data_IF_927540931014
#
_entry.id   IF_927540931014
#
_cell.length_a   1.000
_cell.length_b   1.000
_cell.length_c   1.000
_cell.angle_alpha   90.00
_cell.angle_beta   90.00
_cell.angle_gamma   90.00
#
_symmetry.space_group_name_H-M   'P 1'
#
loop_
_entity.id
_entity.type
_entity.pdbx_description
1 polymer ?
#
# COMPACT_ATOMS: atom_id res chain seq x y z
N UNK A 1 -47.87 23.46 23.72
CA UNK A 1 -46.13 22.81 23.30
C UNK A 1 -46.64 21.29 23.37
N UNK A 2 -46.45 21.04 22.32
CA UNK A 2 -46.17 19.26 21.82
C UNK A 2 -45.09 18.87 21.82
N UNK A 3 -45.26 17.79 22.87
CA UNK A 3 -44.30 17.17 23.20
C UNK A 3 -44.12 15.61 22.58
N UNK A 4 -43.12 15.70 21.95
CA UNK A 4 -42.39 14.78 20.84
C UNK A 4 -42.92 13.28 21.37
N UNK A 5 -43.59 12.62 20.80
CA UNK A 5 -43.15 10.58 21.96
C UNK A 5 -41.44 10.25 21.68
N UNK A 6 -41.45 9.91 22.88
CA UNK A 6 -39.96 9.16 22.91
C UNK A 6 -40.33 7.94 23.07
N UNK A 7 -39.14 7.02 22.77
CA UNK A 7 -39.06 5.77 22.97
C UNK A 7 -38.79 5.14 24.08
N UNK A 8 -39.42 4.45 24.83
CA UNK A 8 -38.90 4.15 26.22
C UNK A 8 -37.31 3.20 26.25
N UNK A 9 -36.67 4.12 27.16
CA UNK A 9 -35.34 3.47 27.04
C UNK A 9 -35.18 2.07 27.66
N UNK A 10 -36.10 1.53 28.21
CA UNK A 10 -36.22 0.29 28.11
C UNK A 10 -36.04 -1.14 27.15
N UNK A 11 -36.37 -0.14 25.60
CA UNK A 11 -36.43 -1.07 24.53
C UNK A 11 -35.24 -0.70 23.91
N UNK A 12 -34.55 -2.12 23.52
CA UNK A 12 -32.80 -2.42 23.43
C UNK A 12 -32.99 -1.07 21.82
N UNK A 13 -31.38 -0.97 22.09
CA UNK A 13 -31.57 -0.01 20.89
C UNK A 13 -31.03 -0.42 19.21
N UNK A 14 -30.64 -2.08 19.79
CA UNK A 14 -29.78 -2.53 18.89
C UNK A 14 -30.45 -4.37 19.10
N UNK A 15 -30.98 -4.85 18.22
CA UNK A 15 -31.20 -6.34 18.10
C UNK A 15 -30.64 -7.45 17.21
N UNK A 16 -29.76 -8.25 18.40
CA UNK A 16 -28.87 -9.03 18.15
C UNK A 16 -29.64 -10.59 17.70
N UNK A 17 -29.13 -11.05 16.91
CA UNK A 17 -30.05 -12.92 16.35
C UNK A 17 -29.14 -13.27 17.59
N UNK A 18 -29.79 -14.28 18.71
CA UNK A 18 -29.08 -15.38 19.17
C UNK A 18 -28.09 -16.02 18.66
N UNK A 19 -28.16 -16.51 17.35
CA UNK A 19 -26.95 -16.77 16.62
C UNK A 19 -25.98 -16.22 16.50
N UNK A 20 -25.91 -15.22 15.86
CA UNK A 20 -24.99 -14.56 15.53
C UNK A 20 -24.09 -14.09 16.73
N UNK A 21 -24.68 -13.91 18.33
CA UNK A 21 -23.98 -13.93 19.53
C UNK A 21 -23.66 -15.25 19.65
N UNK A 22 -23.57 -16.32 19.71
CA UNK A 22 -22.93 -16.91 20.20
C UNK A 22 -21.93 -17.70 18.97
N UNK A 23 -22.19 -17.00 17.90
CA UNK A 23 -20.97 -17.22 16.96
C UNK A 23 -19.66 -16.30 17.24
N UNK A 24 -20.26 -15.31 17.46
CA UNK A 24 -19.27 -13.95 18.01
C UNK A 24 -18.67 -14.11 19.02
N UNK A 25 -19.11 -14.92 20.23
CA UNK A 25 -19.05 -15.71 21.77
C UNK A 25 -17.68 -16.89 21.14
N UNK A 26 -17.71 -17.58 20.56
CA UNK A 26 -17.03 -18.92 19.69
C UNK A 26 -15.81 -18.14 19.32
N UNK A 27 -16.18 -17.15 18.08
CA UNK A 27 -14.66 -16.48 17.45
C UNK A 27 -13.97 -15.53 18.38
N UNK A 28 -14.50 -14.76 19.71
CA UNK A 28 -14.01 -14.06 20.15
C UNK A 28 -13.01 -14.81 21.17
N UNK A 29 -13.39 -15.93 21.43
CA UNK A 29 -12.70 -17.46 22.29
C UNK A 29 -11.41 -17.92 21.70
N UNK A 30 -11.82 -17.93 20.50
CA UNK A 30 -10.50 -18.33 18.98
C UNK A 30 -9.66 -17.31 19.36
N UNK A 31 -9.74 -15.87 18.95
CA UNK A 31 -8.71 -14.89 18.92
C UNK A 31 -8.25 -14.76 20.03
N UNK A 32 -8.92 -14.76 21.84
CA UNK A 32 -8.19 -15.27 22.75
C UNK A 32 -7.14 -16.64 22.80
N UNK A 33 -7.55 -17.37 22.72
CA UNK A 33 -6.62 -18.74 22.66
C UNK A 33 -5.65 -18.24 21.40
N UNK A 34 -5.24 -17.33 20.51
CA UNK A 34 -4.72 -17.64 19.78
C UNK A 34 -4.10 -16.45 20.45
N UNK A 35 -4.11 -15.53 21.31
CA UNK A 35 -3.09 -14.59 22.40
C UNK A 35 -3.02 -13.46 21.15
N UNK A 36 -4.08 -13.11 20.52
CA UNK A 36 -4.25 -12.24 19.29
C UNK A 36 -4.43 -11.03 20.58
N UNK A 37 -5.22 -11.13 21.45
CA UNK A 37 -5.74 -9.90 22.56
C UNK A 37 -4.89 -9.84 23.74
N UNK A 38 -4.46 -8.99 24.49
CA UNK A 38 -4.54 -9.01 25.80
C UNK A 38 -5.41 -8.05 26.46
N UNK A 39 -5.42 -8.04 27.97
CA UNK A 39 -6.49 -6.88 28.62
C UNK A 39 -6.47 -5.71 28.30
N UNK A 40 -5.14 -4.70 27.78
CA UNK A 40 -5.19 -3.72 27.20
C UNK A 40 -5.67 -3.38 26.06
N UNK A 41 -6.35 -4.52 24.85
CA UNK A 41 -6.81 -4.28 24.04
C UNK A 41 -8.28 -3.94 23.93
N UNK A 42 -9.11 -4.88 25.53
CA UNK A 42 -10.31 -4.65 25.17
C UNK A 42 -10.70 -3.61 25.51
N UNK A 43 -11.87 -2.90 24.65
CA UNK A 43 -12.76 -2.21 24.66
C UNK A 43 -13.45 -2.04 26.04
N UNK A 44 -13.33 -1.05 26.88
CA UNK A 44 -13.94 -0.25 28.04
C UNK A 44 -15.26 -1.29 28.68
N UNK A 45 -16.27 -1.26 27.41
CA UNK A 45 -17.47 -1.68 27.25
C UNK A 45 -17.90 -2.82 26.46
N UNK A 46 -17.81 -3.91 26.95
CA UNK A 46 -18.20 -5.37 25.95
C UNK A 46 -19.64 -5.15 25.58
N UNK A 47 -19.73 -4.53 24.13
CA UNK A 47 -21.18 -4.71 23.54
C UNK A 47 -21.95 -5.96 23.70
N UNK A 48 -23.22 -5.91 23.13
CA UNK A 48 -23.63 -7.14 23.06
C UNK A 48 -23.69 -8.05 21.62
N UNK A 49 -22.68 -7.19 20.73
CA UNK A 49 -22.33 -7.82 19.77
C UNK A 49 -20.64 -8.25 19.71
N UNK A 50 -20.01 -9.33 20.18
CA UNK A 50 -18.83 -9.74 20.04
C UNK A 50 -18.22 -9.71 18.75
N UNK A 51 -18.88 -10.02 17.46
CA UNK A 51 -17.88 -9.84 16.40
C UNK A 51 -17.59 -8.38 16.36
N UNK A 52 -18.34 -7.15 16.25
CA UNK A 52 -17.93 -5.84 16.46
C UNK A 52 -16.65 -5.69 17.49
N UNK A 53 -17.07 -6.39 18.82
CA UNK A 53 -15.78 -6.16 19.49
C UNK A 53 -14.60 -6.98 19.37
N UNK A 54 -14.52 -7.80 18.30
CA UNK A 54 -13.19 -8.92 17.60
C UNK A 54 -12.68 -7.65 16.71
N UNK A 55 -13.57 -6.91 16.12
CA UNK A 55 -13.07 -6.01 15.22
C UNK A 55 -12.42 -4.62 15.79
N UNK A 56 -12.76 -4.43 16.75
CA UNK A 56 -12.35 -2.75 17.68
C UNK A 56 -11.16 -3.68 18.17
N UNK A 57 -11.12 -4.89 18.61
CA UNK A 57 -10.01 -5.17 19.43
C UNK A 57 -8.69 -5.36 18.62
N UNK A 58 -9.28 -5.95 16.92
CA UNK A 58 -8.29 -5.65 16.01
C UNK A 58 -7.63 -4.45 15.51
N UNK A 59 -8.70 -3.44 15.37
CA UNK A 59 -8.24 -2.16 15.31
C UNK A 59 -7.43 -1.55 16.40
N UNK A 60 -7.55 -2.04 17.67
CA UNK A 60 -6.42 -1.29 18.71
C UNK A 60 -5.17 -2.43 18.78
N UNK A 61 -5.24 -3.50 18.29
CA UNK A 61 -4.23 -3.95 18.53
C UNK A 61 -2.84 -3.20 17.22
N UNK A 62 -3.73 -3.39 16.13
CA UNK A 62 -3.26 -2.59 14.71
C UNK A 62 -2.70 -1.29 15.21
N UNK A 63 -3.52 -0.37 16.23
CA UNK A 63 -3.10 0.88 16.05
C UNK A 63 -2.08 0.95 17.00
N UNK A 64 -1.55 -0.44 18.03
CA UNK A 64 -0.60 -0.25 18.77
C UNK A 64 0.78 -0.48 17.87
N UNK A 65 0.34 -1.60 16.78
CA UNK A 65 1.66 -2.44 16.27
C UNK A 65 1.84 -1.17 14.49
N UNK A 66 1.00 -0.21 14.90
CA UNK A 66 1.03 1.10 13.34
C UNK A 66 1.31 1.98 14.02
N UNK A 67 1.45 2.39 15.49
CA UNK A 67 1.62 3.27 16.04
C UNK A 67 2.73 4.68 15.58
N UNK A 68 2.42 6.07 15.60
CA UNK A 68 3.88 7.01 14.95
C UNK A 68 4.14 6.71 14.00
N UNK A 69 3.45 6.45 12.48
CA UNK A 69 3.46 6.63 11.31
C UNK A 69 3.12 7.52 10.91
N UNK A 70 3.96 8.37 9.92
CA UNK A 70 4.11 10.04 9.29
C UNK A 70 3.39 9.60 8.12
N UNK A 71 3.73 8.82 7.06
CA UNK A 71 3.22 8.71 5.73
C UNK A 71 2.26 7.83 5.61
N UNK A 72 1.80 6.88 5.87
CA UNK A 72 1.41 5.44 5.68
C UNK A 72 0.08 5.60 6.80
N UNK A 73 -0.77 5.42 6.34
CA UNK A 73 -2.37 5.27 6.79
C UNK A 73 -2.85 4.13 6.71
N UNK A 74 -2.46 2.64 7.00
CA UNK A 74 -2.70 1.32 7.24
C UNK A 74 -4.53 1.53 7.37
N UNK A 75 -4.86 -0.01 6.66
CA UNK A 75 -6.35 -0.29 7.18
C UNK A 75 -6.97 -1.37 6.85
N UNK A 76 -7.33 -1.69 8.01
CA UNK A 76 -7.68 -3.29 8.24
C UNK A 76 -9.74 -3.67 8.25
N UNK A 77 -9.63 -4.66 7.61
CA UNK A 77 -11.11 -4.97 8.41
C UNK A 77 -11.29 -6.30 8.76
N UNK A 78 -12.20 -6.97 8.96
CA UNK A 78 -12.59 -8.13 9.29
C UNK A 78 -14.36 -9.01 9.64
N UNK A 79 -14.80 -9.35 8.84
CA UNK A 79 -15.92 -9.81 8.25
C UNK A 79 -15.78 -11.32 8.85
N UNK A 80 -16.89 -11.80 9.23
CA UNK A 80 -17.15 -13.28 9.68
C UNK A 80 -18.24 -13.68 8.27
N UNK A 81 -18.08 -14.67 7.93
CA UNK A 81 -18.89 -15.28 6.84
C UNK A 81 -19.35 -16.53 7.31
N UNK A 82 -20.47 -16.58 7.13
CA UNK A 82 -21.08 -17.71 6.96
C UNK A 82 -21.29 -18.27 5.88
N UNK A 83 -20.93 -19.78 5.82
CA UNK A 83 -21.02 -20.91 4.69
C UNK A 83 -22.48 -20.33 4.47
N UNK A 84 -22.17 -20.63 2.64
CA UNK A 84 -23.07 -20.11 1.76
C UNK A 84 -24.79 -21.26 2.30
N UNK A 85 -25.53 -21.50 2.57
CA UNK A 85 -26.22 -22.65 2.75
C UNK A 85 -26.51 -23.26 1.43
N UNK A 86 -26.07 -23.26 0.12
CA UNK A 86 -25.97 -23.95 -0.78
C UNK A 86 -25.77 -24.84 -1.17
N UNK A 87 -24.27 -25.23 -0.54
CA UNK A 87 -23.58 -26.27 -0.42
C UNK A 87 -23.94 -27.03 0.58
N UNK A 88 -24.51 -27.99 0.71
CA UNK A 88 -24.44 -28.84 2.03
C UNK A 88 -23.87 -29.90 2.57
N UNK A 89 -22.47 -29.58 2.40
CA UNK A 89 -21.43 -29.86 3.26
C UNK A 89 -21.00 -28.56 4.01
N UNK A 90 -21.67 -28.90 5.88
CA UNK A 90 -21.51 -27.84 6.50
C UNK A 90 -19.53 -27.58 6.74
N UNK A 91 -19.80 -26.07 6.03
CA UNK A 91 -18.40 -25.80 6.25
C UNK A 91 -18.34 -24.82 7.48
N UNK A 92 -17.36 -24.63 7.94
CA UNK A 92 -17.11 -24.17 9.50
C UNK A 92 -17.04 -22.65 9.39
N UNK A 93 -17.59 -21.75 9.78
CA UNK A 93 -17.74 -20.24 9.57
C UNK A 93 -16.31 -19.80 9.68
N UNK A 94 -15.83 -18.99 8.63
CA UNK A 94 -14.96 -18.26 7.85
C UNK A 94 -14.45 -16.86 8.65
N UNK A 95 -13.81 -16.45 8.44
CA UNK A 95 -13.16 -15.12 9.25
C UNK A 95 -12.46 -14.46 7.73
N UNK A 96 -12.97 -13.23 7.18
CA UNK A 96 -12.14 -12.69 5.97
C UNK A 96 -11.44 -11.83 6.32
N UNK A 97 -9.98 -11.72 6.14
CA UNK A 97 -9.43 -10.26 7.04
C UNK A 97 -8.89 -9.54 5.67
N UNK A 98 -9.54 -8.44 5.17
CA UNK A 98 -8.85 -7.35 4.25
C UNK A 98 -8.37 -6.42 4.94
N UNK A 99 -6.72 -5.95 3.91
CA UNK A 99 -6.24 -4.59 4.34
C UNK A 99 -5.88 -4.00 3.35
N UNK A 100 -5.36 -2.63 3.66
CA UNK A 100 -5.02 -1.87 2.17
C UNK A 100 -4.72 -0.40 3.05
N UNK A 101 -4.28 0.75 2.46
CA UNK A 101 -4.09 1.85 2.71
C UNK A 101 -4.34 2.91 2.45
N UNK A 102 -4.76 3.82 3.33
CA UNK A 102 -5.47 5.35 2.33
C UNK A 102 -4.27 6.20 2.17
N UNK A 103 -4.47 6.51 0.85
CA UNK A 103 -3.11 7.38 0.60
C UNK A 103 -3.03 9.03 0.80
N UNK A 104 -1.44 8.92 1.71
CA UNK A 104 -0.83 10.33 2.09
C UNK A 104 -0.80 11.16 1.08
N UNK A 105 -1.03 11.31 -0.36
CA UNK A 105 -1.03 12.28 -1.38
C UNK A 105 0.61 12.35 -2.36
N UNK A 106 0.81 12.93 -2.42
CA UNK A 106 2.00 13.01 -3.34
C UNK A 106 2.73 13.94 -2.63
N UNK A 107 3.72 12.99 -2.56
CA UNK A 107 5.66 13.26 -1.96
C UNK A 107 6.65 13.63 -2.81
N UNK A 108 7.53 14.69 -2.83
CA UNK A 108 8.83 15.01 -3.61
C UNK A 108 10.16 14.28 -3.06
N UNK A 109 10.58 12.77 -4.07
CA UNK A 109 11.80 11.98 -3.37
C UNK A 109 12.91 12.21 -4.08
N UNK A 110 12.64 12.89 -5.70
CA UNK A 110 13.53 13.21 -6.62
C UNK A 110 14.67 13.80 -6.41
N UNK A 111 14.97 14.82 -5.06
CA UNK A 111 16.22 15.79 -4.87
C UNK A 111 16.68 14.37 -3.86
N UNK A 112 16.25 13.82 -2.87
CA UNK A 112 16.84 13.23 -2.23
C UNK A 112 17.41 11.90 -2.82
N UNK A 113 17.18 11.77 -3.78
CA UNK A 113 17.50 10.22 -4.27
C UNK A 113 18.50 10.48 -5.42
N UNK A 114 18.27 11.72 -6.04
CA UNK A 114 19.15 12.04 -7.03
C UNK A 114 20.56 13.15 -6.21
N UNK A 115 20.26 13.21 -4.75
CA UNK A 115 21.62 13.45 -4.17
C UNK A 115 22.00 11.92 -3.65
N UNK A 116 21.71 11.04 -3.43
CA UNK A 116 22.26 10.07 -3.14
C UNK A 116 22.95 9.02 -4.11
N UNK A 117 22.66 9.60 -5.41
CA UNK A 117 22.88 8.80 -6.30
C UNK A 117 24.38 9.98 -6.54
N UNK A 118 24.40 11.00 -6.73
CA UNK A 118 25.85 12.05 -6.68
C UNK A 118 26.47 11.44 -5.71
N UNK A 119 25.80 10.94 -4.29
CA UNK A 119 26.92 10.68 -3.11
C UNK A 119 27.82 9.59 -3.68
N UNK A 120 26.89 8.46 -4.16
CA UNK A 120 27.58 7.67 -4.89
C UNK A 120 26.85 6.79 -5.44
N UNK A 121 27.46 5.99 -7.01
CA UNK A 121 26.88 5.74 -8.00
C UNK A 121 25.97 4.48 -7.58
N UNK A 122 24.41 4.49 -8.20
CA UNK A 122 23.53 3.43 -7.90
C UNK A 122 22.88 3.20 -6.28
N UNK A 123 23.20 4.51 -5.39
CA UNK A 123 22.61 4.41 -3.92
C UNK A 123 21.16 4.88 -3.95
N UNK A 124 20.78 6.04 -4.92
CA UNK A 124 19.23 6.63 -4.97
C UNK A 124 18.73 5.52 -5.50
N UNK A 125 19.42 4.56 -6.47
CA UNK A 125 18.55 3.59 -7.36
C UNK A 125 18.69 2.34 -6.30
N UNK A 126 19.11 2.21 -5.91
CA UNK A 126 19.04 0.66 -4.51
C UNK A 126 18.44 1.51 -3.06
N UNK A 127 18.17 2.80 -3.09
CA UNK A 127 17.26 2.82 -1.91
C UNK A 127 15.94 2.55 -2.51
N UNK A 128 15.91 3.06 -4.07
CA UNK A 128 14.34 3.30 -4.49
C UNK A 128 14.03 1.51 -4.96
N UNK A 129 14.51 0.56 -5.56
CA UNK A 129 14.46 -0.52 -5.77
C UNK A 129 14.03 -1.21 -4.06
N UNK A 130 14.75 -0.70 -3.18
CA UNK A 130 14.53 -1.34 -2.08
C UNK A 130 13.08 -0.96 -1.38
N UNK A 131 13.15 0.60 -1.62
CA UNK A 131 11.24 0.99 -1.61
C UNK A 131 10.37 0.04 -2.19
N UNK A 132 10.21 -0.20 -2.91
CA UNK A 132 9.29 -0.26 -4.14
C UNK A 132 9.46 -1.94 -3.75
N UNK A 133 10.60 -3.08 -3.76
CA UNK A 133 10.38 -3.96 -3.17
C UNK A 133 9.44 -4.46 -2.05
N UNK A 134 9.55 -3.93 -0.97
CA UNK A 134 8.69 -3.52 0.15
C UNK A 134 7.40 -3.38 -0.06
N UNK A 135 7.29 -2.05 -0.49
CA UNK A 135 5.96 -1.67 -0.74
C UNK A 135 5.23 -2.22 -1.69
N UNK A 136 5.40 -2.98 -2.38
CA UNK A 136 4.73 -3.90 -3.77
C UNK A 136 4.43 -4.90 -2.64
N UNK A 137 4.96 -5.34 -1.38
CA UNK A 137 4.50 -6.80 -0.37
C UNK A 137 3.80 -6.41 0.47
N UNK A 138 3.58 -5.19 0.90
CA UNK A 138 3.15 -4.37 2.23
C UNK A 138 2.05 -3.33 1.68
N UNK A 139 2.25 -2.32 1.21
CA UNK A 139 0.97 -0.82 0.98
C UNK A 139 2.18 -0.30 -0.42
N UNK A 140 1.22 -0.66 -1.30
CA UNK A 140 2.06 -0.57 -2.69
C UNK A 140 1.77 1.10 -2.80
N UNK A 141 2.78 1.39 -3.35
CA UNK A 141 3.41 2.76 -3.42
C UNK A 141 3.13 3.19 -5.11
N UNK A 142 2.72 4.10 -5.81
CA UNK A 142 2.57 4.54 -6.84
C UNK A 142 4.13 5.47 -7.30
N UNK A 143 5.29 4.60 -7.42
CA UNK A 143 6.32 4.86 -7.88
C UNK A 143 6.77 4.93 -9.29
N UNK A 144 8.18 5.82 -10.12
CA UNK A 144 8.54 6.17 -11.51
C UNK A 144 8.16 5.13 -12.11
N UNK A 145 8.50 4.22 -11.50
CA UNK A 145 8.39 2.55 -12.27
C UNK A 145 6.84 2.24 -12.16
N UNK A 146 6.15 2.33 -11.61
CA UNK A 146 4.52 2.33 -12.09
C UNK A 146 3.87 3.10 -12.64
N UNK A 147 4.45 4.66 -12.71
CA UNK A 147 3.98 5.37 -13.64
C UNK A 147 4.01 4.87 -14.83
N UNK A 148 5.42 4.44 -15.41
CA UNK A 148 5.81 4.53 -16.43
C UNK A 148 4.94 2.93 -17.17
N UNK A 149 4.80 1.80 -16.34
CA UNK A 149 3.88 0.25 -16.38
C UNK A 149 2.64 1.45 -16.84
N UNK A 150 1.36 1.97 -16.02
CA UNK A 150 0.38 2.73 -16.29
C UNK A 150 0.62 3.42 -17.26
N UNK A 151 1.33 4.28 -17.78
CA UNK A 151 1.64 4.94 -19.33
C UNK A 151 1.72 3.84 -20.16
N UNK A 152 2.50 2.88 -19.76
CA UNK A 152 2.43 1.29 -21.14
C UNK A 152 0.54 1.06 -21.24
N UNK A 153 0.34 0.85 -20.19
CA UNK A 153 -1.29 0.24 -20.35
C UNK A 153 -2.07 1.01 -20.73
N UNK A 154 -2.27 2.54 -20.62
CA UNK A 154 -3.07 3.44 -20.85
C UNK A 154 -2.78 4.34 -21.97
N UNK A 155 -1.69 4.40 -22.73
CA UNK A 155 -1.38 5.23 -23.54
C UNK A 155 -0.84 4.33 -25.35
N UNK A 156 -0.16 3.19 -24.64
CA UNK A 156 0.70 2.63 -25.42
C UNK A 156 0.51 0.74 -25.65
N UNK A 157 -1.08 0.90 -25.39
CA UNK A 157 -1.00 -0.71 -25.83
C UNK A 157 -0.29 -1.72 -24.79
N UNK A 158 0.54 -1.40 -24.02
CA UNK A 158 1.47 -2.62 -23.15
C UNK A 158 2.88 -2.18 -23.69
N UNK A 159 2.97 -1.15 -24.51
CA UNK A 159 4.28 -1.39 -25.11
C UNK A 159 5.31 -0.48 -24.23
N UNK A 160 6.72 -0.41 -25.10
CA UNK A 160 7.47 0.69 -24.03
C UNK A 160 7.98 1.84 -24.83
N UNK A 161 6.90 1.90 -25.90
CA UNK A 161 6.62 3.39 -26.62
C UNK A 161 5.55 3.57 -26.73
N UNK A 162 5.16 4.72 -27.42
CA UNK A 162 3.76 5.50 -28.02
C UNK A 162 3.99 5.40 -29.61
N UNK A 163 4.99 4.20 -29.98
CA UNK A 163 4.88 3.90 -31.75
C UNK A 163 3.98 3.19 -32.38
N UNK A 164 3.48 1.84 -31.06
CA UNK A 164 2.65 0.83 -31.54
C UNK A 164 1.33 1.88 -31.76
N UNK A 165 0.89 2.44 -30.48
CA UNK A 165 -0.07 3.54 -30.43
C UNK A 165 -0.44 4.33 -32.21
N UNK A 166 0.74 5.07 -32.00
CA UNK A 166 0.94 5.74 -33.43
C UNK A 166 -0.25 4.96 -34.69
N UNK A 167 1.12 3.98 -34.65
CA UNK A 167 0.67 2.94 -35.69
C UNK A 167 -0.43 2.84 -36.09
N UNK A 168 -1.46 2.17 -34.90
CA UNK A 168 -2.81 1.39 -35.37
C UNK A 168 -3.38 2.84 -35.46
N UNK A 169 -3.73 3.44 -34.54
CA UNK A 169 -4.66 5.03 -34.95
C UNK A 169 -4.15 5.83 -36.11
N UNK A 170 -3.32 6.47 -36.74
CA UNK A 170 -2.66 7.43 -37.77
C UNK A 170 -1.59 6.52 -39.00
N UNK A 171 -1.17 5.11 -38.91
CA UNK A 171 -0.50 4.94 -39.78
C UNK A 171 0.19 5.59 -40.50
N UNK A 172 0.31 5.79 -41.58
CA UNK A 172 1.66 6.78 -42.57
C UNK A 172 1.65 8.11 -42.50
N UNK A 173 0.09 8.44 -41.85
CA UNK A 173 -0.27 10.27 -41.90
C UNK A 173 0.49 10.78 -40.85
N UNK A 174 1.80 11.84 -41.67
CA UNK A 174 2.88 12.08 -40.40
C UNK A 174 2.38 13.47 -39.74
N UNK A 175 1.33 13.86 -40.44
CA UNK A 175 0.40 15.43 -39.60
C UNK A 175 -0.32 14.61 -38.38
N UNK A 176 -1.08 13.69 -38.37
CA UNK A 176 -2.17 12.97 -37.90
C UNK A 176 -1.13 12.31 -36.49
N UNK A 177 0.06 11.43 -36.57
CA UNK A 177 0.84 11.18 -35.82
C UNK A 177 1.44 12.27 -34.81
N UNK A 178 2.09 13.67 -35.31
CA UNK A 178 2.73 14.35 -34.80
C UNK A 178 1.40 15.01 -34.10
N UNK A 179 0.35 15.29 -34.00
CA UNK A 179 -0.60 15.92 -33.48
C UNK A 179 -1.20 14.74 -32.65
N UNK A 180 -1.33 13.68 -32.32
CA UNK A 180 -1.49 12.69 -31.96
C UNK A 180 -0.38 12.40 -30.59
N UNK A 181 0.84 12.56 -30.96
CA UNK A 181 2.21 12.92 -30.29
C UNK A 181 1.82 13.92 -29.08
N UNK A 182 0.62 14.94 -29.43
CA UNK A 182 1.50 16.39 -29.00
C UNK A 182 0.02 16.26 -27.65
N UNK A 183 -0.97 15.31 -28.17
CA UNK A 183 -2.25 15.50 -27.20
C UNK A 183 -1.61 13.86 -26.01
N UNK A 184 -1.16 13.11 -26.47
CA UNK A 184 -0.98 11.79 -25.82
C UNK A 184 0.65 12.27 -24.62
N UNK A 185 0.32 11.13 -23.63
CA UNK A 185 1.93 10.67 -22.71
C UNK A 185 3.00 10.48 -23.72
N UNK A 186 3.98 10.75 -24.15
CA UNK A 186 4.96 10.08 -24.80
C UNK A 186 6.23 9.54 -23.96
N UNK A 187 7.10 8.53 -24.04
CA UNK A 187 8.19 8.17 -23.45
C UNK A 187 9.15 9.34 -23.36
N UNK A 188 9.42 10.44 -23.95
CA UNK A 188 10.21 11.71 -24.23
C UNK A 188 9.92 12.27 -22.75
N UNK A 189 8.32 12.13 -22.68
CA UNK A 189 8.19 13.22 -21.55
C UNK A 189 8.54 12.51 -20.20
N UNK A 190 9.03 11.15 -20.09
CA UNK A 190 9.47 10.32 -19.15
C UNK A 190 10.65 10.96 -18.73
N UNK A 191 11.67 10.41 -19.99
CA UNK A 191 12.76 10.54 -20.24
C UNK A 191 13.32 12.13 -19.46
N UNK A 192 12.41 12.91 -19.51
CA UNK A 192 12.57 14.36 -19.31
C UNK A 192 12.19 14.66 -17.66
N UNK A 193 11.75 13.98 -17.32
CA UNK A 193 10.99 13.91 -16.14
C UNK A 193 11.85 13.43 -15.01
N UNK A 194 12.29 12.36 -15.37
CA UNK A 194 13.18 10.59 -14.45
C UNK A 194 14.15 10.84 -15.22
N UNK A 195 15.17 10.61 -14.28
CA UNK A 195 16.41 10.03 -14.69
C UNK A 195 16.00 8.41 -15.24
N UNK A 196 17.26 7.89 -15.88
CA UNK A 196 16.61 6.31 -16.36
C UNK A 196 16.97 5.56 -15.80
N UNK A 197 17.77 5.72 -14.63
CA UNK A 197 17.54 4.61 -13.66
C UNK A 197 16.51 4.16 -12.74
N UNK A 198 15.53 5.66 -12.04
CA UNK A 198 14.56 5.62 -11.97
C UNK A 198 13.08 4.92 -12.50
N UNK A 199 13.20 4.69 -13.85
CA UNK A 199 12.13 3.96 -14.28
C UNK A 199 12.69 2.40 -14.06
N UNK A 200 12.70 1.91 -13.65
CA UNK A 200 13.43 0.51 -13.59
C UNK A 200 14.75 -0.40 -14.25
N UNK A 201 15.62 0.41 -15.13
CA UNK A 201 16.53 0.08 -15.59
C UNK A 201 17.01 -1.25 -15.18
N UNK A 202 18.01 -1.83 -16.23
CA UNK A 202 19.05 -2.63 -15.69
C UNK A 202 20.47 -2.92 -15.14
N UNK A 203 20.75 -1.77 -14.51
CA UNK A 203 21.76 -1.73 -13.55
C UNK A 203 21.68 -2.81 -12.11
N UNK A 204 22.80 -3.38 -11.77
CA UNK A 204 22.00 -3.96 -10.43
C UNK A 204 22.85 -3.01 -9.57
N UNK A 205 21.62 -3.16 -8.46
CA UNK A 205 21.69 -2.63 -7.16
C UNK A 205 23.24 -2.87 -6.27
N UNK A 206 23.27 -1.60 -5.62
CA UNK A 206 24.56 -2.21 -4.39
C UNK A 206 23.75 -3.24 -3.68
N UNK A 207 25.22 -3.79 -3.44
CA UNK A 207 25.17 -5.04 -2.38
C UNK A 207 25.12 -4.74 -0.73
N UNK A 208 24.35 -5.54 -0.13
CA UNK A 208 24.16 -5.55 1.33
C UNK A 208 25.97 -5.05 1.92
N UNK A 209 26.55 -5.68 1.75
CA UNK A 209 28.04 -5.26 2.38
C UNK A 209 28.74 -3.89 2.09
N UNK A 210 28.25 -3.53 0.71
CA UNK A 210 28.79 -1.86 0.21
C UNK A 210 27.75 -1.37 0.96
N UNK A 211 26.48 -1.40 1.23
CA UNK A 211 25.66 -0.59 2.11
C UNK A 211 26.21 -0.13 3.50
N UNK A 212 26.37 -1.54 3.74
CA UNK A 212 26.86 -1.43 5.01
C UNK A 212 28.78 -0.46 5.79
N UNK A 213 28.99 -0.69 4.46
CA UNK A 213 30.81 0.15 4.70
C UNK A 213 30.43 1.65 4.61
N UNK A 214 29.09 1.30 3.73
CA UNK A 214 29.05 3.31 3.14
C UNK A 214 28.40 3.54 4.43
N UNK A 215 27.54 3.01 4.80
CA UNK A 215 26.97 3.70 6.51
C UNK A 215 27.79 4.02 7.44
N UNK A 216 28.93 3.02 7.22
CA UNK A 216 30.02 3.44 8.53
C UNK A 216 30.92 4.32 7.92
N UNK A 217 30.74 5.00 6.82
CA UNK A 217 32.07 5.75 6.36
C UNK A 217 31.69 7.12 6.06
N UNK A 218 30.53 6.89 5.80
CA UNK A 218 30.05 8.42 5.62
C UNK A 218 30.15 9.39 6.67
N UNK A 219 30.23 10.60 6.61
CA UNK A 219 30.35 11.67 7.69
C UNK A 219 28.93 12.29 7.28
N UNK A 220 27.94 12.05 6.46
CA UNK A 220 26.19 12.55 6.48
C UNK A 220 25.47 11.56 7.13
N UNK A 221 25.11 12.03 8.26
CA UNK A 221 23.94 11.17 9.34
C UNK A 221 22.90 11.30 8.52
N UNK A 222 22.20 11.73 7.81
CA UNK A 222 20.98 11.45 6.92
C UNK A 222 21.31 10.53 5.94
N UNK A 223 22.33 10.45 4.99
CA UNK A 223 22.73 9.48 3.98
C UNK A 223 22.93 8.26 5.02
N UNK A 224 23.41 8.00 5.87
CA UNK A 224 23.35 6.74 6.89
C UNK A 224 22.15 6.30 6.99
N UNK A 225 21.47 7.23 7.91
CA UNK A 225 20.27 7.07 8.35
C UNK A 225 19.11 6.13 6.86
N UNK A 226 19.54 7.06 5.49
CA UNK A 226 18.70 6.39 4.35
C UNK A 226 19.07 5.21 4.22
N UNK A 227 20.37 4.85 4.38
CA UNK A 227 21.50 3.50 3.87
C UNK A 227 20.95 1.92 4.74
N UNK A 228 20.80 2.74 6.21
CA UNK A 228 20.17 1.86 7.69
C UNK A 228 18.94 1.40 7.25
N UNK A 229 17.68 2.08 6.98
CA UNK A 229 16.48 2.16 6.53
C UNK A 229 16.48 1.05 5.32
N UNK A 230 16.95 1.31 3.78
CA UNK A 230 17.21 0.23 3.12
C UNK A 230 18.01 -0.82 3.36
N UNK A 231 18.57 -0.78 4.10
CA UNK A 231 19.68 -2.44 4.63
C UNK A 231 18.20 -3.14 5.38
N UNK A 232 17.36 -2.30 5.82
CA UNK A 232 16.24 -3.13 6.86
C UNK A 232 15.25 -3.53 6.31
N UNK A 233 15.05 -2.72 5.20
CA UNK A 233 14.23 -2.83 4.10
C UNK A 233 14.05 -3.95 3.16
N UNK A 234 15.58 -4.51 2.80
CA UNK A 234 16.15 -5.35 2.01
C UNK A 234 16.36 -6.54 2.74
N UNK A 235 16.57 -6.79 4.41
CA UNK A 235 16.11 -7.78 5.57
C UNK A 235 14.55 -8.25 5.25
N UNK A 236 14.00 -7.34 5.61
CA UNK A 236 12.05 -8.20 5.56
C UNK A 236 12.56 -9.12 4.85
N UNK A 237 11.83 -9.93 5.66
CA UNK A 237 11.50 -11.50 5.38
C UNK A 237 9.56 -11.52 5.71
N UNK A 238 9.40 -10.88 4.19
CA UNK A 238 7.93 -10.72 4.10
C UNK A 238 7.52 -12.11 2.89
N UNK A 239 6.51 -12.79 3.11
CA UNK A 239 6.30 -13.54 1.81
C UNK A 239 6.34 -13.16 0.23
N UNK A 240 6.36 -13.67 -0.65
CA UNK A 240 5.77 -12.79 -1.99
C UNK A 240 3.99 -13.01 -2.26
N UNK A 241 3.61 -11.51 -2.44
CA UNK A 241 2.10 -11.31 -2.80
C UNK A 241 2.09 -11.52 -3.82
N UNK A 242 1.30 -12.62 -4.44
CA UNK A 242 1.20 -13.48 -5.67
C UNK A 242 -0.17 -12.00 -6.44
N UNK A 243 0.19 -11.24 -6.20
CA UNK A 243 -1.24 -10.28 -7.08
C UNK A 243 -1.26 -10.67 -8.60
N UNK A 244 -0.68 -11.90 -8.90
CA UNK A 244 -1.10 -12.20 -10.81
C UNK A 244 -2.31 -13.80 -10.22
N UNK A 245 -3.49 -13.56 -8.84
CA UNK A 245 -3.79 -14.57 -8.99
C UNK A 245 -5.24 -13.52 -8.72
N UNK A 246 -5.17 -12.33 -8.66
CA UNK A 246 -6.19 -11.53 -8.71
C UNK A 246 -6.67 -10.75 -10.12
N UNK A 247 -8.03 -10.77 -10.24
CA UNK A 247 -8.60 -10.32 -11.30
C UNK A 247 -8.37 -8.76 -11.29
N UNK A 248 -8.46 -8.43 -12.08
CA UNK A 248 -8.29 -6.81 -12.57
C UNK A 248 -6.99 -6.54 -12.27
N UNK A 249 -6.97 -4.31 -12.53
CA UNK A 249 -5.89 -4.05 -12.53
C UNK A 249 -5.96 -3.32 -10.35
N UNK A 250 -4.94 -3.35 -10.32
CA UNK A 250 -4.91 -2.89 -9.09
C UNK A 250 -4.52 -0.89 -9.01
N UNK A 251 -5.25 -0.33 -8.03
CA UNK A 251 -6.09 1.08 -7.77
C UNK A 251 -5.46 1.55 -6.24
N UNK A 252 -5.12 0.40 -5.25
CA UNK A 252 -5.31 0.96 -3.87
C UNK A 252 -3.82 1.45 -3.41
N UNK A 253 -3.27 2.62 -4.74
CA UNK A 253 -2.08 2.70 -4.04
C UNK A 253 -2.08 3.89 -2.96
N UNK A 254 -1.50 3.26 -1.76
CA UNK A 254 -1.36 4.37 -0.55
C UNK A 254 -0.34 5.41 -0.63
N UNK A 255 0.15 6.04 -1.46
CA UNK A 255 0.81 7.23 -1.58
C UNK A 255 1.37 7.29 -2.92
N UNK A 256 1.95 8.57 -3.28
CA UNK A 256 2.40 8.80 -4.73
C UNK A 256 3.76 9.31 -4.49
N UNK A 257 4.75 9.04 -5.35
CA UNK A 257 6.09 9.84 -5.19
C UNK A 257 6.88 10.11 -6.31
N UNK A 258 6.40 11.29 -7.03
CA UNK A 258 6.39 12.63 -7.77
C UNK A 258 7.93 12.90 -7.41
N UNK A 259 8.45 12.76 -8.83
CA UNK A 259 9.72 13.27 -9.17
C UNK A 259 10.10 14.67 -8.56
N UNK A 260 9.48 15.64 -8.70
CA UNK A 260 10.11 17.07 -8.15
C UNK A 260 8.59 17.44 -7.95
N UNK A 261 8.82 18.80 -7.36
CA UNK A 261 7.04 19.73 -6.80
C UNK A 261 6.14 20.08 -7.69
N UNK A 262 6.85 20.13 -9.11
CA UNK A 262 5.79 20.07 -9.96
C UNK A 262 5.89 19.31 -11.18
N UNK A 263 5.61 18.24 -10.92
CA UNK A 263 5.61 16.68 -11.89
C UNK A 263 4.22 16.67 -11.55
N UNK A 264 3.78 17.44 -12.95
CA UNK A 264 2.39 16.89 -13.51
C UNK A 264 1.85 15.96 -14.20
N UNK A 265 3.59 15.13 -14.99
CA UNK A 265 3.55 14.34 -15.52
C UNK A 265 2.55 12.55 -14.31
N UNK A 266 3.19 12.80 -13.16
CA UNK A 266 2.94 11.77 -12.62
C UNK A 266 1.10 11.65 -12.08
N UNK A 267 0.91 12.41 -11.66
CA UNK A 267 -0.68 13.09 -11.23
C UNK A 267 -1.46 12.62 -12.58
N UNK A 268 -0.89 13.28 -13.30
CA UNK A 268 -1.83 12.91 -15.00
C UNK A 268 -2.26 11.77 -15.34
N UNK A 269 -0.77 10.73 -15.58
CA UNK A 269 -0.81 9.22 -15.73
C UNK A 269 -1.64 8.92 -14.50
N UNK A 270 -1.69 9.06 -13.21
CA UNK A 270 -2.62 8.07 -12.16
C UNK A 270 -3.95 8.58 -12.61
N UNK A 271 -4.16 9.68 -12.64
CA UNK A 271 -5.89 10.78 -13.12
C UNK A 271 -6.25 9.80 -13.91
N UNK A 272 -5.53 9.76 -15.64
CA UNK A 272 -5.76 8.82 -16.67
C UNK A 272 -6.07 7.25 -16.85
N UNK A 273 -5.25 6.42 -15.46
CA UNK A 273 -5.49 5.42 -15.44
C UNK A 273 -6.18 4.69 -14.46
N UNK A 274 -6.66 5.76 -13.85
CA UNK A 274 -7.89 5.59 -12.58
C UNK A 274 -8.68 5.61 -13.50
N UNK A 275 -9.00 6.41 -14.30
CA UNK A 275 -10.48 6.63 -15.37
C UNK A 275 -10.47 5.50 -15.74
N UNK A 276 -9.37 5.26 -16.95
CA UNK A 276 -9.66 4.35 -18.04
C UNK A 276 -9.90 2.53 -16.51
N UNK A 277 -9.54 2.59 -15.73
CA UNK A 277 -10.01 1.49 -14.98
C UNK A 277 -11.35 1.59 -14.79
N UNK A 278 -11.39 2.99 -13.99
CA UNK A 278 -12.64 2.67 -13.74
C UNK A 278 -13.70 2.65 -14.46
N UNK A 279 -13.46 2.76 -15.77
CA UNK A 279 -14.68 2.79 -16.91
C UNK A 279 -14.78 1.41 -17.68
N UNK A 280 -13.60 0.41 -16.85
CA UNK A 280 -13.68 -1.16 -17.47
C UNK A 280 -14.06 -1.96 -16.17
N UNK A 281 -14.53 -1.50 -15.11
CA UNK A 281 -14.70 -1.92 -13.44
C UNK A 281 -14.12 -3.28 -13.57
N UNK A 282 -13.08 -3.25 -14.06
CA UNK A 282 -12.37 -4.70 -13.57
C UNK A 282 -10.89 -4.06 -12.62
N UNK A 283 -11.22 -4.13 -11.60
CA UNK A 283 -10.14 -3.70 -10.61
C UNK A 283 -10.06 -3.95 -9.29
N UNK A 284 -9.26 -3.81 -8.35
CA UNK A 284 -9.26 -4.33 -6.53
C UNK A 284 -7.99 -3.07 -6.29
N UNK A 285 -8.76 -2.85 -4.55
CA UNK A 285 -8.20 -2.14 -3.78
C UNK A 285 -7.20 -2.41 -3.13
N UNK A 286 -7.72 -3.12 -2.50
CA UNK A 286 -6.96 -4.50 -0.83
C UNK A 286 -5.91 -4.72 -1.51
N UNK A 287 -5.00 -4.29 -0.64
CA UNK A 287 -3.66 -4.77 -0.70
C UNK A 287 -3.44 -6.18 -0.14
N UNK A 288 -4.44 -7.05 0.47
CA UNK A 288 -4.47 -8.31 0.81
C UNK A 288 -5.87 -8.59 1.20
N UNK A 289 -6.11 -10.35 1.22
CA UNK A 289 -7.07 -10.95 1.32
C UNK A 289 -6.50 -12.47 2.72
N UNK A 290 -7.24 -12.50 3.22
CA UNK A 290 -6.99 -13.65 4.18
C UNK A 290 -8.06 -14.33 4.30
N UNK A 291 -8.41 -15.44 4.36
CA UNK A 291 -9.85 -16.34 4.78
C UNK A 291 -9.29 -17.40 5.88
N UNK A 292 -9.68 -17.24 6.73
CA UNK A 292 -9.32 -18.30 7.73
C UNK A 292 -10.57 -18.99 8.34
N UNK A 293 -10.13 -20.52 9.23
CA UNK A 293 -11.45 -21.08 10.00
C UNK A 293 -11.42 -19.94 11.00
N UNK A 294 -12.52 -19.52 11.56
CA UNK A 294 -12.88 -18.74 12.58
C UNK A 294 -12.71 -19.37 13.77
N UNK A 295 -12.80 -21.12 13.52
CA UNK A 295 -12.92 -22.13 14.96
C UNK A 295 -11.12 -22.50 15.15
N UNK A 296 -10.03 -21.83 14.32
CA UNK A 296 -8.85 -22.49 14.63
C UNK A 296 -7.80 -21.65 15.03
N UNK A 297 -7.87 -21.73 16.51
CA UNK A 297 -7.00 -20.96 17.37
C UNK A 297 -5.12 -20.54 16.58
N UNK A 298 -4.74 -21.86 15.91
CA UNK A 298 -3.34 -21.78 14.95
C UNK A 298 -3.60 -21.03 14.37
N UNK A 299 -4.50 -20.97 13.45
CA UNK A 299 -4.51 -20.11 12.12
C UNK A 299 -4.44 -18.79 12.37
N UNK A 300 -4.76 -18.41 13.28
CA UNK A 300 -4.35 -16.79 13.71
C UNK A 300 -3.09 -16.32 14.28
N UNK A 301 -2.67 -17.13 15.04
CA UNK A 301 -1.20 -17.21 15.56
C UNK A 301 -0.32 -17.23 14.60
N UNK A 302 -0.31 -18.00 13.66
CA UNK A 302 0.33 -17.89 12.50
C UNK A 302 0.05 -16.29 11.74
N UNK A 303 -1.20 -16.24 11.30
CA UNK A 303 -1.55 -14.83 11.27
C UNK A 303 -0.99 -13.36 11.70
N UNK A 304 -1.06 -13.83 12.72
CA UNK A 304 -0.58 -12.34 13.73
C UNK A 304 1.04 -12.20 13.30
N UNK A 305 1.78 -13.32 14.22
CA UNK A 305 2.95 -13.37 14.29
C UNK A 305 3.39 -12.74 12.46
N UNK A 306 2.98 -13.37 11.16
CA UNK A 306 2.80 -13.09 10.06
C UNK A 306 2.88 -11.17 9.92
N UNK A 307 1.63 -11.05 10.48
CA UNK A 307 1.31 -9.36 10.55
C UNK A 307 2.06 -8.46 11.38
N UNK A 308 3.16 -9.04 12.52
CA UNK A 308 3.64 -8.30 12.95
C UNK A 308 5.15 -8.11 12.11
N UNK A 309 5.48 -8.70 11.56
CA UNK A 309 7.07 -8.86 10.15
C UNK A 309 6.39 -7.92 9.40
N UNK A 310 4.45 -8.24 9.29
CA UNK A 310 4.42 -6.71 8.10
C UNK A 310 4.49 -5.49 8.66
N UNK A 311 3.82 -5.39 10.02
CA UNK A 311 3.54 -3.78 10.58
C UNK A 311 5.21 -3.73 10.82
N UNK A 312 6.33 -4.19 11.37
CA UNK A 312 7.59 -4.20 11.06
C UNK A 312 8.47 -3.42 9.84
N UNK A 313 8.10 -4.30 8.71
CA UNK A 313 8.38 -3.59 7.39
C UNK A 313 7.63 -2.70 7.08
N UNK A 314 6.56 -1.60 7.09
CA UNK A 314 5.63 -0.73 7.37
C UNK A 314 5.97 0.36 7.82
N UNK A 315 6.39 0.07 9.06
CA UNK A 315 7.14 1.61 10.22
C UNK A 315 8.39 1.59 9.19
N UNK A 316 9.48 0.93 8.61
CA UNK A 316 10.29 1.38 8.14
C UNK A 316 10.34 1.87 6.49
N UNK A 317 9.33 1.33 5.77
CA UNK A 317 9.30 2.00 5.00
C UNK A 317 8.50 3.24 4.66
N UNK A 318 7.70 3.89 6.26
CA UNK A 318 7.41 4.68 6.61
C UNK A 318 8.28 5.73 6.78
N UNK A 319 9.20 5.19 7.54
CA UNK A 319 10.47 5.82 7.85
C UNK A 319 11.37 6.48 6.79
N UNK A 320 11.12 5.63 6.15
CA UNK A 320 12.34 5.46 4.84
C UNK A 320 11.80 7.11 3.53
N UNK A 321 10.41 6.85 3.49
CA UNK A 321 9.61 7.45 3.06
C UNK A 321 9.71 9.35 3.63
N UNK A 322 9.33 9.42 4.64
CA UNK A 322 9.48 10.43 5.63
C UNK A 322 10.68 10.68 5.82
N UNK A 323 11.78 10.31 5.44
CA UNK A 323 13.60 10.67 5.70
C UNK A 323 13.52 11.50 3.89
N UNK A 324 13.14 10.87 2.97
CA UNK A 324 13.39 11.06 1.60
C UNK A 324 12.60 12.58 0.91
N UNK A 325 11.50 12.56 2.27
CA UNK A 325 10.56 13.76 1.70
C UNK A 325 10.44 14.98 2.47
N UNK A 326 10.99 15.10 3.79
CA UNK A 326 11.38 16.26 4.66
C UNK A 326 12.56 16.35 5.36
N UNK A 327 13.73 15.90 4.48
CA UNK A 327 14.87 16.64 4.49
C UNK A 327 15.10 17.70 3.99
N UNK A 328 15.65 18.75 4.13
CA UNK A 328 16.24 19.64 3.65
C UNK A 328 17.38 19.57 2.67
N UNK A 329 17.17 18.04 1.50
CA UNK A 329 17.89 17.90 0.35
C UNK A 329 18.17 18.85 -0.31
N UNK A 330 19.57 18.93 -1.28
CA UNK A 330 19.73 19.81 -2.23
C UNK A 330 19.08 20.29 -3.01
N UNK A 331 18.95 21.11 -3.22
CA UNK A 331 17.20 21.35 -4.56
C UNK A 331 15.75 20.66 -4.03
N UNK A 332 15.92 20.68 -2.83
CA UNK A 332 14.53 21.09 -2.48
C UNK A 332 14.25 22.53 -2.21
N UNK A 333 13.00 22.52 -3.04
CA UNK A 333 11.82 23.88 -2.78
C UNK A 333 12.02 23.72 -0.98
N UNK A 334 12.31 24.65 0.05
CA UNK A 334 11.62 24.52 0.95
C UNK A 334 10.19 24.65 1.07
N UNK A 335 9.22 23.50 1.06
CA UNK A 335 7.63 23.17 1.19
C UNK A 335 7.60 24.36 2.47
N UNK A 336 6.51 25.10 2.03
CA UNK A 336 5.18 25.45 3.32
C UNK A 336 4.54 24.29 4.24
N UNK A 337 5.11 24.30 5.54
CA UNK A 337 4.10 23.44 6.75
C UNK A 337 2.91 23.68 6.49
#
# INVERSE_FOLDING_TARGET
MFQLPTLDPSIPCELIPQASRRRGALFARTLLRAGAFDASLMPARIGSDHIKTCQEALGGWMERELSGLRMLSPQFSMHLRDSDEHDGRGMRPSCVIEWGGQSFGTRCVGPALEHLEKHRAKLGKTVLEALEHVAWRTLPIYTPAIVLECASDTYWYGELDEETALEENCGDDAEQREDMRKSMVTRAMFDKVFPSWALGGGAKPLGRRTLLQLAAETKDRRIAEVIESALKLMAADLPKNEWAFRDGRFVGFSGVLAWNADDELTLRVLDDYEQMIGESGDYFESCGEDTADANDPAVFRDWFTYMRKWCDAVRVLDDLIWKLTEGDWPGMKKGRR
#
